data_IF_359998710858
#
_entry.id   IF_359998710858
#
_cell.length_a   1.000
_cell.length_b   1.000
_cell.length_c   1.000
_cell.angle_alpha   90.00
_cell.angle_beta   90.00
_cell.angle_gamma   90.00
#
_symmetry.space_group_name_H-M   'P 1'
#
loop_
_entity.id
_entity.type
_entity.pdbx_description
1 polymer ?
#
# COMPACT_ATOMS: atom_id res chain seq x y z
N UNK A 1 6.68 -4.51 -7.96
CA UNK A 1 6.73 -3.15 -7.95
C UNK A 1 5.48 -2.81 -8.86
N UNK A 2 4.92 -3.65 -10.34
CA UNK A 2 3.57 -3.06 -11.06
C UNK A 2 2.78 -2.92 -9.43
N UNK A 3 2.42 -4.02 -9.04
CA UNK A 3 1.44 -3.90 -7.90
C UNK A 3 1.16 -2.81 -7.41
N UNK A 4 2.59 -1.80 -6.39
CA UNK A 4 2.71 -0.39 -6.29
C UNK A 4 1.58 0.24 -6.87
N UNK A 5 2.57 0.42 -8.04
CA UNK A 5 2.11 1.27 -9.34
C UNK A 5 0.83 1.14 -9.26
N UNK A 6 0.04 -0.06 -9.71
CA UNK A 6 -1.21 0.07 -9.92
C UNK A 6 -2.00 0.72 -8.56
N UNK A 7 -1.44 0.03 -7.22
CA UNK A 7 -2.37 0.77 -5.93
C UNK A 7 -2.18 2.35 -6.22
N UNK A 8 -1.16 2.90 -6.41
CA UNK A 8 -0.97 4.59 -6.70
C UNK A 8 -1.87 4.96 -7.82
N UNK A 9 -1.66 4.84 -8.82
CA UNK A 9 -2.65 4.99 -9.99
C UNK A 9 -4.41 4.76 -9.54
N UNK A 10 -5.16 3.57 -8.80
CA UNK A 10 -5.99 3.68 -7.91
C UNK A 10 -6.17 4.54 -6.91
N UNK A 11 -5.13 4.68 -6.04
CA UNK A 11 -5.95 6.04 -5.38
C UNK A 11 -5.85 7.62 -5.48
N UNK A 12 -5.06 7.69 -7.12
CA UNK A 12 -5.01 8.63 -7.82
C UNK A 12 -6.32 9.01 -8.50
N UNK A 13 -7.07 7.80 -9.09
CA UNK A 13 -8.01 7.86 -9.31
C UNK A 13 -9.04 7.94 -8.61
N UNK A 14 -9.57 7.36 -7.57
CA UNK A 14 -10.40 7.46 -6.91
C UNK A 14 -10.25 9.45 -6.14
N UNK A 15 -9.28 9.73 -5.94
CA UNK A 15 -9.31 10.99 -5.43
C UNK A 15 -9.70 12.04 -6.04
N UNK A 16 -9.93 11.98 -7.88
CA UNK A 16 -10.63 12.25 -8.72
C UNK A 16 -11.59 12.04 -8.60
N UNK A 17 -12.11 11.10 -8.56
CA UNK A 17 -13.92 10.78 -8.57
C UNK A 17 -14.44 10.34 -7.28
N UNK A 18 -14.22 11.02 -6.02
CA UNK A 18 -14.30 10.81 -5.11
C UNK A 18 -14.50 9.57 -3.83
N UNK A 19 -14.37 9.42 -3.06
CA UNK A 19 -14.40 8.77 -1.71
C UNK A 19 -15.13 7.53 -1.80
N UNK A 20 -16.44 7.80 -2.11
CA UNK A 20 -17.63 6.72 -2.43
C UNK A 20 -17.11 5.51 -3.66
N UNK A 21 -16.31 6.16 -4.62
CA UNK A 21 -15.56 5.07 -5.54
C UNK A 21 -14.44 4.51 -5.33
N UNK A 22 -13.77 4.56 -4.27
CA UNK A 22 -12.64 4.59 -3.32
C UNK A 22 -12.87 2.62 -3.70
N UNK A 23 -13.61 2.29 -2.58
CA UNK A 23 -14.03 0.61 -2.79
C UNK A 23 -14.74 0.05 -4.07
N UNK A 24 -15.06 0.45 -4.50
CA UNK A 24 -15.31 -0.13 -6.20
C UNK A 24 -14.28 -0.47 -6.93
N UNK A 25 -13.16 0.76 -7.22
CA UNK A 25 -12.25 0.64 -7.51
C UNK A 25 -11.35 0.01 -7.61
N UNK A 26 -11.11 -0.19 -5.84
CA UNK A 26 -10.20 -1.27 -5.60
C UNK A 26 -10.64 -2.39 -5.40
N UNK A 27 -12.03 -3.02 -4.51
CA UNK A 27 -12.21 -4.10 -5.24
C UNK A 27 -12.34 -4.91 -6.89
N UNK A 28 -12.67 -3.79 -8.04
CA UNK A 28 -12.34 -4.36 -9.26
C UNK A 28 -10.96 -4.61 -9.77
N UNK A 29 -9.79 -4.02 -9.28
CA UNK A 29 -8.58 -4.43 -8.92
C UNK A 29 -8.06 -5.36 -8.56
N UNK A 30 -8.49 -5.47 -7.45
CA UNK A 30 -8.60 -7.06 -6.96
C UNK A 30 -8.94 -8.08 -7.39
N UNK A 31 -10.38 -8.19 -7.81
CA UNK A 31 -10.86 -8.97 -8.15
C UNK A 31 -10.31 -9.19 -9.52
N UNK A 32 -9.54 -8.49 -10.56
CA UNK A 32 -9.09 -9.03 -11.56
C UNK A 32 -7.33 -9.54 -11.52
N UNK A 33 -6.87 -9.19 -10.00
CA UNK A 33 -5.50 -9.39 -9.49
C UNK A 33 -6.14 -11.61 -9.20
N UNK A 34 -7.37 -11.91 -8.61
CA UNK A 34 -7.57 -13.06 -8.60
C UNK A 34 -7.86 -13.65 -9.66
N UNK A 35 -8.60 -13.40 -10.91
CA UNK A 35 -8.44 -13.80 -12.04
C UNK A 35 -7.48 -13.81 -12.49
N UNK A 36 -6.41 -13.42 -12.41
CA UNK A 36 -4.77 -13.31 -12.84
C UNK A 36 -4.34 -14.66 -12.23
N UNK A 37 -4.83 -14.90 -10.89
CA UNK A 37 -4.23 -15.52 -9.58
C UNK A 37 -4.67 -16.98 -9.90
N UNK A 38 -5.94 -16.50 -10.60
CA UNK A 38 -6.46 -18.46 -10.91
C UNK A 38 -5.49 -19.12 -12.43
N UNK A 39 -5.98 -17.75 -13.33
CA UNK A 39 -5.20 -18.71 -14.32
C UNK A 39 -3.70 -18.87 -14.27
N UNK A 40 -2.70 -18.52 -13.60
CA UNK A 40 -1.52 -18.59 -13.14
C UNK A 40 -1.33 -19.90 -12.35
N UNK A 41 -2.35 -19.83 -11.16
CA UNK A 41 -2.16 -20.78 -10.36
C UNK A 41 -2.49 -22.71 -11.04
N UNK A 42 -3.62 -22.55 -12.34
CA UNK A 42 -3.71 -23.60 -13.19
C UNK A 42 -2.60 -23.92 -13.89
N UNK A 43 -2.41 -22.70 -14.75
CA UNK A 43 -1.24 -22.96 -16.06
C UNK A 43 0.32 -23.53 -14.94
N UNK A 44 0.23 -22.35 -13.73
CA UNK A 44 1.70 -23.40 -12.83
C UNK A 44 1.76 -24.88 -12.32
N UNK A 45 0.42 -25.15 -12.04
CA UNK A 45 0.17 -26.24 -11.78
C UNK A 45 0.56 -27.36 -13.05
N UNK A 46 -0.22 -27.39 -13.99
CA UNK A 46 -0.69 -28.30 -15.16
C UNK A 46 1.47 -28.01 -15.92
N UNK A 47 1.77 -26.74 -15.67
CA UNK A 47 3.30 -26.84 -16.07
C UNK A 47 4.45 -27.63 -14.71
N UNK A 48 4.16 -27.24 -13.82
CA UNK A 48 5.44 -28.17 -13.18
C UNK A 48 4.85 -29.82 -13.32
N UNK A 49 3.46 -30.40 -13.41
CA UNK A 49 3.48 -32.19 -13.83
C UNK A 49 4.12 -32.39 -14.83
N UNK A 50 3.73 -31.75 -15.88
CA UNK A 50 3.97 -31.52 -17.24
C UNK A 50 5.04 -31.21 -18.26
N UNK A 51 5.60 -30.13 -18.07
CA UNK A 51 6.76 -29.59 -18.50
C UNK A 51 8.14 -29.62 -17.69
N UNK A 52 9.36 -30.13 -18.24
CA UNK A 52 10.48 -29.71 -17.84
C UNK A 52 10.66 -27.97 -17.42
N UNK A 53 11.48 -28.05 -16.74
CA UNK A 53 11.83 -27.01 -15.74
C UNK A 53 12.02 -25.53 -16.37
N UNK A 54 13.03 -25.72 -17.73
CA UNK A 54 13.82 -25.19 -18.86
C UNK A 54 12.77 -24.48 -19.47
N UNK A 55 11.41 -25.36 -19.92
CA UNK A 55 10.28 -24.76 -20.70
C UNK A 55 9.71 -23.74 -19.95
N UNK A 56 9.08 -24.44 -18.75
CA UNK A 56 8.33 -23.26 -17.50
C UNK A 56 9.11 -22.02 -17.55
N UNK A 57 10.65 -21.79 -17.28
CA UNK A 57 11.23 -20.60 -17.07
C UNK A 57 10.93 -19.77 -18.55
N UNK A 58 11.17 -20.76 -20.06
CA UNK A 58 10.86 -19.56 -20.96
C UNK A 58 9.40 -19.32 -21.45
N UNK A 59 8.56 -19.70 -21.19
CA UNK A 59 7.19 -20.01 -21.12
C UNK A 59 6.88 -18.83 -20.01
N UNK A 60 6.75 -18.99 -18.40
CA UNK A 60 7.04 -17.83 -17.50
C UNK A 60 7.80 -16.29 -17.85
N UNK A 61 8.49 -16.68 -19.18
CA UNK A 61 9.64 -15.07 -18.95
C UNK A 61 9.02 -14.62 -19.97
N UNK A 62 7.36 -14.58 -20.63
CA UNK A 62 6.89 -14.38 -21.67
C UNK A 62 5.99 -13.04 -21.38
N UNK A 63 5.21 -13.08 -19.79
CA UNK A 63 4.26 -13.02 -19.09
C UNK A 63 5.13 -11.57 -18.22
N UNK A 64 5.96 -11.17 -18.24
CA UNK A 64 6.95 -10.19 -17.49
C UNK A 64 6.97 -8.81 -19.02
N UNK A 65 7.30 -9.83 -19.83
CA UNK A 65 7.60 -9.19 -21.22
C UNK A 65 6.16 -8.54 -21.60
N UNK A 66 5.04 -9.33 -21.57
CA UNK A 66 4.43 -9.00 -22.03
C UNK A 66 3.29 -7.47 -20.63
N UNK A 67 3.94 -7.57 -19.39
CA UNK A 67 3.66 -6.86 -18.70
C UNK A 67 4.42 -5.18 -18.60
N UNK A 68 5.54 -5.47 -19.43
CA UNK A 68 6.63 -4.39 -20.00
C UNK A 68 6.16 -3.62 -20.75
N UNK A 69 5.55 -4.34 -21.82
CA UNK A 69 4.78 -3.67 -23.44
C UNK A 69 3.43 -3.07 -22.72
N UNK A 70 2.33 -3.34 -21.76
CA UNK A 70 1.44 -2.53 -21.35
C UNK A 70 1.68 -1.50 -20.14
N UNK A 71 3.10 -1.65 -19.54
CA UNK A 71 3.43 -0.04 -19.03
C UNK A 71 3.45 0.88 -20.19
N UNK A 72 4.37 0.45 -21.33
CA UNK A 72 4.06 1.63 -22.49
C UNK A 72 2.93 1.97 -22.80
N UNK A 73 1.78 1.65 -22.57
CA UNK A 73 0.47 2.13 -23.38
C UNK A 73 -0.09 3.31 -21.44
N UNK A 74 0.80 2.93 -20.71
CA UNK A 74 0.16 3.90 -19.41
C UNK A 74 0.67 5.46 -19.86
N UNK A 75 -0.49 6.46 -19.60
CA UNK A 75 -0.37 7.65 -20.26
C UNK A 75 -0.44 8.26 -18.79
N UNK A 76 0.94 8.95 -18.55
CA UNK A 76 0.66 9.60 -16.72
C UNK A 76 0.10 11.44 -17.64
N UNK A 77 -0.51 11.58 -16.82
CA UNK A 77 -1.69 12.94 -17.18
C UNK A 77 -0.20 14.08 -16.12
N UNK A 78 0.17 14.95 -16.53
CA UNK A 78 1.27 15.42 -15.47
C UNK A 78 0.67 16.66 -15.14
N UNK A 79 -0.89 16.73 -14.37
CA UNK A 79 -1.67 17.91 -14.40
C UNK A 79 -1.17 18.28 -13.51
N UNK A 80 -0.49 17.73 -11.91
CA UNK A 80 -0.21 18.37 -10.82
C UNK A 80 0.99 18.52 -10.65
N UNK A 81 2.28 18.67 -11.49
CA UNK A 81 3.37 19.05 -11.39
C UNK A 81 3.12 20.42 -11.97
N UNK A 82 2.11 20.85 -13.06
CA UNK A 82 2.17 21.90 -13.49
C UNK A 82 1.35 23.24 -12.54
N UNK A 83 0.80 22.31 -12.07
CA UNK A 83 -0.49 23.29 -10.64
C UNK A 83 0.61 23.46 -9.72
N UNK A 84 1.71 22.36 -9.18
CA UNK A 84 2.70 22.97 -7.84
C UNK A 84 4.01 23.83 -8.66
N UNK A 85 4.03 23.83 -9.76
CA UNK A 85 5.34 24.61 -10.31
C UNK A 85 4.43 26.01 -10.53
N UNK A 86 3.28 26.09 -10.40
CA UNK A 86 2.65 27.77 -10.94
C UNK A 86 2.08 28.12 -9.52
N UNK A 87 2.09 27.30 -8.36
CA UNK A 87 1.80 28.14 -6.99
C UNK A 87 3.26 27.95 -6.69
N UNK A 88 4.33 27.58 -6.95
CA UNK A 88 5.48 28.21 -6.72
C UNK A 88 5.72 29.48 -6.80
N UNK A 89 5.77 29.66 -8.64
CA UNK A 89 6.00 30.46 -9.31
C UNK A 89 5.19 31.64 -8.83
N UNK A 90 4.32 31.58 -8.10
CA UNK A 90 2.75 32.84 -7.41
C UNK A 90 3.55 32.87 -6.62
N UNK A 91 3.82 32.00 -5.42
CA UNK A 91 4.36 32.46 -4.52
C UNK A 91 5.46 32.93 -4.17
N UNK A 92 6.93 32.62 -4.93
CA UNK A 92 7.91 33.19 -5.09
C UNK A 92 7.60 34.87 -5.94
N UNK A 93 6.50 35.15 -7.07
CA UNK A 93 6.26 36.28 -7.10
C UNK A 93 5.61 37.18 -6.44
N UNK A 94 5.04 36.83 -5.15
CA UNK A 94 4.59 37.39 -4.15
C UNK A 94 5.44 37.95 -2.92
N UNK A 95 6.49 37.31 -2.55
CA UNK A 95 7.55 38.04 -2.08
C UNK A 95 8.78 38.59 -2.28
N UNK A 96 8.52 38.91 -3.98
CA UNK A 96 9.86 39.65 -4.39
C UNK A 96 9.14 41.37 -4.57
N UNK A 97 7.25 40.81 -4.08
CA UNK A 97 6.47 42.04 -4.49
C UNK A 97 6.78 42.92 -2.81
N UNK A 98 7.11 41.81 -2.18
CA UNK A 98 7.17 42.91 -0.80
C UNK A 98 8.69 43.70 -0.03
N UNK A 99 9.67 42.68 -0.88
CA UNK A 99 11.10 43.20 -0.75
C UNK A 99 11.20 44.07 -1.59
N UNK A 100 10.52 45.04 -2.46
CA UNK A 100 10.76 46.33 -2.93
C UNK A 100 9.71 47.57 -2.84
N UNK A 101 9.07 46.92 -1.38
CA UNK A 101 8.44 48.01 -0.52
C UNK A 101 9.42 48.45 0.22
N UNK A 102 10.63 47.66 1.06
CA UNK A 102 10.98 48.03 2.03
C UNK A 102 12.89 48.90 1.82
N UNK A 103 12.81 48.82 0.41
CA UNK A 103 14.34 49.33 0.11
C UNK A 103 13.62 50.84 -0.68
N UNK A 104 13.67 52.42 0.25
CA UNK A 104 13.35 52.93 -0.37
C UNK A 104 13.23 54.67 0.86
N UNK A 105 13.73 54.67 1.65
CA UNK A 105 14.31 56.05 2.30
C UNK A 105 15.58 55.71 3.28
N UNK A 106 16.94 56.04 3.21
CA UNK A 106 17.71 56.49 4.13
C UNK A 106 18.44 57.95 3.88
N UNK A 107 18.25 58.81 4.61
CA UNK A 107 19.14 59.74 4.98
C UNK A 107 18.21 61.29 5.42
N UNK A 108 18.56 62.49 6.55
CA UNK A 108 18.14 63.49 6.43
C UNK A 108 17.40 64.24 7.68
N UNK A 109 18.28 64.50 9.10
CA UNK A 109 18.25 65.00 9.98
C UNK A 109 17.23 66.38 10.05
N UNK A 110 16.53 65.53 11.52
CA UNK A 110 16.14 67.14 12.37
C UNK A 110 14.75 67.26 13.11
N UNK A 111 15.10 67.20 14.13
CA UNK A 111 13.55 68.05 14.76
C UNK A 111 12.73 69.55 14.03
N UNK A 112 11.35 69.12 14.22
CA UNK A 112 10.83 70.40 15.22
C UNK A 112 8.93 69.76 15.37
N UNK A 113 8.68 70.26 16.67
CA UNK A 113 7.37 70.40 17.24
C UNK A 113 6.47 71.61 15.82
N UNK A 114 5.29 71.14 15.60
CA UNK A 114 4.14 72.06 16.30
C UNK A 114 2.73 72.21 15.50
N UNK A 115 1.70 72.36 15.52
CA UNK A 115 0.91 73.32 15.08
C UNK A 115 -0.76 72.39 14.38
N UNK A 116 -1.74 72.30 14.87
CA UNK A 116 -3.06 72.14 14.54
C UNK A 116 -3.04 73.39 13.13
N UNK A 117 -4.37 72.37 12.29
CA UNK A 117 -5.16 72.90 11.37
C UNK A 117 -6.17 71.75 10.54
N UNK A 118 -7.04 71.48 11.07
CA UNK A 118 -8.97 72.01 10.56
C UNK A 118 -8.52 71.83 8.44
N UNK A 119 -9.46 70.74 7.82
CA UNK A 119 -10.01 71.47 6.89
C UNK A 119 -10.16 71.15 5.43
N UNK A 120 -10.91 69.86 5.08
CA UNK A 120 -11.92 70.30 3.82
C UNK A 120 -11.17 70.46 2.33
N UNK A 121 -11.39 69.05 1.25
CA UNK A 121 -12.31 69.71 0.18
C UNK A 121 -11.58 69.00 -1.15
N UNK A 122 -12.59 67.93 -1.98
CA UNK A 122 -12.54 68.03 -3.35
C UNK A 122 -11.43 67.76 -4.22
N UNK A 123 -11.52 66.59 -4.55
CA UNK A 123 -12.16 65.90 -6.21
C UNK A 123 -11.35 67.10 -7.46
N UNK A 124 -10.41 65.80 -7.99
CA UNK A 124 -10.66 65.93 -9.54
C UNK A 124 -10.01 64.31 -10.02
N UNK A 125 -10.93 63.14 -10.67
CA UNK A 125 -10.74 62.47 -11.81
C UNK A 125 -9.37 63.19 -12.67
N UNK A 126 -8.68 62.35 -12.93
CA UNK A 126 -7.98 62.23 -14.84
C UNK A 126 -7.68 61.22 -14.71
N UNK A 127 -8.34 60.85 -16.26
CA UNK A 127 -7.85 59.83 -16.87
C UNK A 127 -6.85 60.01 -17.88
N UNK A 128 -6.07 58.96 -18.07
CA UNK A 128 -5.15 58.69 -19.33
C UNK A 128 -4.60 57.64 -19.26
N UNK A 129 -5.55 56.90 -20.77
CA UNK A 129 -4.97 55.49 -21.37
C UNK A 129 -3.84 55.95 -22.43
N UNK A 130 -3.22 54.69 -22.75
CA UNK A 130 -2.14 55.12 -23.73
C UNK A 130 0.05 55.32 -23.31
N UNK A 131 0.59 53.74 -23.25
CA UNK A 131 1.47 53.77 -24.35
C UNK A 131 1.68 52.56 -24.00
N UNK A 132 1.96 52.01 -25.50
CA UNK A 132 2.31 50.27 -25.69
C UNK A 132 4.06 50.66 -26.39
N UNK A 133 4.60 49.92 -25.06
CA UNK A 133 6.04 49.44 -26.05
C UNK A 133 6.45 48.44 -25.88
N UNK A 134 6.69 47.99 -26.74
CA UNK A 134 6.99 46.17 -26.59
C UNK A 134 8.35 46.70 -27.06
N UNK A 135 9.47 46.28 -26.66
CA UNK A 135 10.68 46.40 -26.89
C UNK A 135 11.17 44.79 -26.76
N UNK A 136 11.57 44.04 -27.56
CA UNK A 136 12.11 42.85 -27.29
C UNK A 136 14.15 43.12 -26.82
N UNK A 137 14.14 42.24 -25.99
CA UNK A 137 15.67 41.67 -26.04
C UNK A 137 15.38 40.31 -25.11
N UNK A 138 15.69 39.51 -26.60
CA UNK A 138 16.46 37.86 -26.63
C UNK A 138 17.43 38.38 -26.11
N UNK A 139 18.18 36.92 -25.45
CA UNK A 139 19.45 36.55 -25.17
C UNK A 139 19.56 36.53 -23.33
N UNK A 140 19.21 35.21 -23.03
CA UNK A 140 19.88 34.68 -21.68
C UNK A 140 19.10 33.12 -21.72
N UNK A 141 18.89 32.89 -22.71
CA UNK A 141 19.09 31.17 -22.84
C UNK A 141 20.50 30.30 -22.59
N UNK A 142 20.64 30.14 -21.21
CA UNK A 142 21.27 28.83 -21.23
C UNK A 142 22.48 28.93 -19.79
N UNK A 143 21.71 28.57 -18.64
CA UNK A 143 22.12 27.77 -17.59
C UNK A 143 21.18 27.52 -16.25
N UNK A 144 20.19 26.54 -16.46
CA UNK A 144 20.03 25.61 -14.96
C UNK A 144 19.27 24.68 -15.58
N UNK A 145 19.03 24.10 -16.25
CA UNK A 145 18.32 22.89 -16.85
C UNK A 145 18.80 21.35 -15.97
N UNK A 146 20.24 21.80 -15.47
CA UNK A 146 20.82 20.59 -14.86
C UNK A 146 20.44 20.00 -13.79
N UNK A 147 19.69 21.00 -12.61
CA UNK A 147 19.68 20.73 -11.50
C UNK A 147 18.49 20.42 -10.85
N UNK A 148 17.75 19.87 -11.25
CA UNK A 148 16.02 20.01 -11.25
C UNK A 148 15.79 18.49 -10.39
N UNK A 149 16.33 17.27 -11.06
CA UNK A 149 15.77 16.31 -9.95
C UNK A 149 16.23 16.07 -8.58
N UNK A 150 17.11 16.72 -8.33
CA UNK A 150 17.58 16.70 -6.88
C UNK A 150 17.06 17.64 -5.68
N UNK A 151 16.18 18.50 -6.02
CA UNK A 151 15.38 19.40 -5.53
C UNK A 151 14.24 18.63 -5.78
N UNK A 152 13.26 17.66 -6.50
CA UNK A 152 12.91 17.29 -6.19
C UNK A 152 12.25 16.03 -5.29
N UNK A 153 13.52 15.22 -5.44
CA UNK A 153 13.65 14.02 -4.73
C UNK A 153 14.34 14.50 -3.12
N UNK A 154 14.44 15.28 -2.95
CA UNK A 154 14.63 15.83 -1.65
C UNK A 154 13.18 16.79 -0.86
N UNK A 155 12.54 17.01 -1.57
CA UNK A 155 11.43 17.17 -1.57
C UNK A 155 10.22 16.43 -0.91
N UNK A 156 10.31 15.69 -2.51
CA UNK A 156 9.14 14.22 -1.86
C UNK A 156 10.17 13.71 -0.90
N UNK A 157 11.33 13.37 -0.57
CA UNK A 157 11.45 12.98 0.85
C UNK A 157 10.79 13.23 1.93
N UNK A 158 11.22 14.72 2.06
CA UNK A 158 10.53 15.63 3.27
C UNK A 158 9.23 15.62 3.12
N UNK A 159 8.21 15.57 2.51
CA UNK A 159 6.95 15.48 2.00
C UNK A 159 6.60 14.09 3.07
N UNK A 160 7.15 12.93 2.54
CA UNK A 160 6.94 11.67 2.95
C UNK A 160 7.31 11.50 4.19
N UNK A 161 8.52 11.73 4.79
CA UNK A 161 9.10 12.15 6.57
C UNK A 161 7.76 12.66 6.94
N UNK A 162 7.28 14.33 6.37
CA UNK A 162 5.85 14.49 7.18
C UNK A 162 5.03 13.56 7.33
N UNK A 163 4.35 13.24 6.05
CA UNK A 163 3.34 12.48 6.26
C UNK A 163 3.27 10.97 6.92
N UNK A 164 4.09 10.65 6.74
CA UNK A 164 4.79 9.09 7.31
C UNK A 164 4.88 9.50 9.41
N UNK A 165 4.72 10.75 9.79
CA UNK A 165 4.68 11.33 11.22
C UNK A 165 3.11 11.54 11.06
N UNK A 166 2.64 11.70 10.78
CA UNK A 166 1.29 11.78 11.00
C UNK A 166 0.68 10.75 11.60
N UNK A 167 0.22 10.97 13.00
CA UNK A 167 -0.44 9.87 13.99
C UNK A 167 -1.46 9.13 13.26
N UNK A 168 -1.90 10.06 12.47
CA UNK A 168 -3.07 9.36 11.74
C UNK A 168 -2.57 8.07 10.68
N UNK A 169 -1.47 7.89 10.14
CA UNK A 169 -0.88 7.17 9.31
C UNK A 169 0.04 5.80 9.74
N UNK A 170 0.61 7.00 10.84
CA UNK A 170 1.95 6.23 11.21
C UNK A 170 1.69 4.93 12.52
N UNK A 171 0.32 5.13 12.92
CA UNK A 171 -0.39 3.90 13.88
C UNK A 171 -0.88 3.06 13.34
N UNK A 172 -2.29 3.02 12.04
CA UNK A 172 -2.22 2.15 11.22
C UNK A 172 -1.01 1.22 10.75
N UNK A 173 0.37 2.01 10.18
CA UNK A 173 1.59 1.18 9.89
C UNK A 173 2.06 0.60 10.74
N UNK A 174 2.44 1.33 11.81
CA UNK A 174 2.76 0.57 13.11
C UNK A 174 1.90 -0.94 13.20
N UNK A 175 0.48 -0.73 13.36
CA UNK A 175 -0.44 -1.93 13.68
C UNK A 175 -0.18 -3.18 12.51
N UNK A 176 0.11 -2.62 11.10
CA UNK A 176 -0.06 -3.55 10.54
C UNK A 176 1.13 -4.53 10.20
N UNK A 177 2.27 -3.54 10.49
CA UNK A 177 4.06 -4.28 10.49
C UNK A 177 4.15 -5.07 12.10
N UNK A 178 3.57 -4.82 13.39
CA UNK A 178 3.16 -5.73 14.12
C UNK A 178 2.45 -6.86 14.07
N UNK A 179 1.40 -6.92 13.38
CA UNK A 179 0.50 -7.65 12.89
C UNK A 179 0.90 -8.55 11.95
N UNK A 180 1.79 -8.29 10.82
CA UNK A 180 2.41 -9.23 10.27
C UNK A 180 3.80 -9.82 10.80
N UNK A 181 4.55 -9.30 11.61
CA UNK A 181 6.11 -9.26 12.03
C UNK A 181 5.73 -10.88 12.99
N UNK A 182 4.40 -10.38 14.01
CA UNK A 182 4.30 -10.92 15.11
C UNK A 182 4.30 -12.52 14.21
N UNK A 183 3.54 -12.21 13.49
CA UNK A 183 3.34 -14.20 13.29
C UNK A 183 4.57 -14.82 12.92
N UNK A 184 5.28 -15.80 13.38
CA UNK A 184 6.19 -16.98 13.06
C UNK A 184 5.68 -17.44 11.64
N UNK A 185 6.36 -17.10 10.66
CA UNK A 185 6.27 -17.87 9.09
C UNK A 185 6.63 -19.25 9.04
N UNK A 186 5.84 -20.41 9.62
CA UNK A 186 6.46 -22.24 8.97
C UNK A 186 5.83 -22.27 7.71
N UNK A 187 5.25 -21.59 6.73
CA UNK A 187 4.62 -22.32 5.46
C UNK A 187 5.49 -22.99 5.68
N UNK A 188 7.26 -23.13 5.09
CA UNK A 188 8.14 -24.04 4.29
C UNK A 188 7.69 -24.82 5.07
N UNK A 189 8.01 -25.16 6.15
CA UNK A 189 7.80 -26.70 7.12
C UNK A 189 6.53 -26.97 6.69
N UNK A 190 5.34 -26.67 7.07
CA UNK A 190 4.07 -26.90 6.33
C UNK A 190 4.22 -27.18 5.09
N UNK A 191 4.86 -26.78 4.12
CA UNK A 191 4.61 -27.63 2.45
C UNK A 191 5.65 -28.41 2.57
N UNK A 192 6.73 -28.69 3.41
CA UNK A 192 7.57 -30.25 2.98
C UNK A 192 6.47 -30.79 3.67
N UNK A 193 5.65 -31.00 5.34
CA UNK A 193 4.90 -31.90 5.70
C UNK A 193 4.03 -32.19 4.83
N UNK A 194 3.30 -31.49 4.01
CA UNK A 194 2.33 -31.37 2.71
C UNK A 194 2.76 -32.22 1.63
N UNK A 195 3.99 -32.26 1.55
CA UNK A 195 4.55 -32.99 0.42
C UNK A 195 4.93 -34.29 0.76
N UNK A 196 5.87 -34.95 1.55
CA UNK A 196 7.07 -35.65 2.16
C UNK A 196 5.69 -36.49 3.32
N UNK A 197 5.23 -36.18 3.65
CA UNK A 197 4.52 -36.64 5.10
C UNK A 197 3.02 -37.15 4.43
N UNK A 198 2.21 -36.24 3.61
CA UNK A 198 0.48 -36.16 3.17
C UNK A 198 0.85 -36.58 1.45
N UNK A 199 1.95 -37.02 0.78
CA UNK A 199 2.44 -37.23 -0.19
C UNK A 199 1.14 -36.31 -1.51
N UNK A 200 1.32 -35.38 -1.13
CA UNK A 200 0.20 -34.55 -2.14
C UNK A 200 1.19 -33.76 -3.19
N UNK A 201 0.54 -34.28 -4.24
CA UNK A 201 1.58 -33.69 -5.78
C UNK A 201 1.54 -32.43 -6.06
N UNK A 202 2.26 -31.75 -6.38
CA UNK A 202 2.33 -29.97 -6.59
C UNK A 202 1.21 -29.64 -7.38
N UNK A 203 0.63 -30.42 -8.52
CA UNK A 203 -0.42 -30.12 -9.09
C UNK A 203 -1.57 -29.92 -8.23
N UNK A 204 -2.09 -30.78 -7.17
CA UNK A 204 -3.02 -30.87 -5.86
C UNK A 204 -3.03 -29.31 -5.44
N UNK A 205 -1.73 -28.84 -4.87
CA UNK A 205 -1.34 -27.42 -4.43
C UNK A 205 -1.54 -26.21 -5.06
N UNK A 206 -1.32 -26.47 -6.32
CA UNK A 206 -1.99 -25.59 -7.49
C UNK A 206 -3.34 -25.49 -7.67
N UNK A 207 -3.73 -26.50 -7.88
CA UNK A 207 -5.50 -26.71 -7.09
C UNK A 207 -5.97 -25.86 -5.90
N UNK A 208 -5.37 -26.13 -5.28
CA UNK A 208 -5.55 -25.53 -3.70
C UNK A 208 -5.72 -24.14 -3.68
N UNK A 209 -4.44 -23.58 -4.53
CA UNK A 209 -4.33 -21.66 -4.61
C UNK A 209 -5.63 -21.53 -5.47
N UNK A 210 -6.18 -21.93 -6.56
CA UNK A 210 -7.17 -21.71 -6.72
C UNK A 210 -8.38 -21.56 -6.41
N UNK A 211 -8.85 -22.27 -5.63
CA UNK A 211 -10.00 -22.27 -4.57
C UNK A 211 -9.61 -20.96 -3.85
N UNK A 212 -8.45 -20.44 -3.41
CA UNK A 212 -7.53 -19.36 -2.66
C UNK A 212 -8.32 -18.00 -2.74
N UNK A 213 -7.63 -18.03 -4.36
CA UNK A 213 -8.55 -17.02 -5.48
C UNK A 213 -10.16 -16.93 -5.82
N UNK A 214 -10.74 -17.91 -5.50
CA UNK A 214 -12.32 -18.10 -5.31
C UNK A 214 -12.68 -17.58 -4.41
N UNK A 215 -11.97 -17.82 -2.97
CA UNK A 215 -12.24 -17.21 -1.58
C UNK A 215 -12.14 -16.18 -1.58
N UNK A 216 -10.63 -15.41 -2.27
CA UNK A 216 -10.53 -13.78 -2.03
C UNK A 216 -11.40 -12.99 -2.89
N UNK A 217 -11.77 -13.35 -4.30
CA UNK A 217 -13.02 -12.73 -4.96
C UNK A 217 -14.15 -12.91 -4.28
N UNK A 218 -14.54 -13.76 -3.72
CA UNK A 218 -15.91 -14.08 -2.94
C UNK A 218 -15.83 -12.90 -1.50
N UNK A 219 -14.37 -12.84 -1.00
CA UNK A 219 -14.50 -12.03 0.07
C UNK A 219 -14.10 -10.38 -0.03
N UNK A 220 -13.60 -10.29 -1.48
CA UNK A 220 -13.86 -8.95 -1.88
C UNK A 220 -14.96 -8.37 -2.30
N UNK A 221 -15.96 -9.09 -2.76
CA UNK A 221 -17.23 -9.07 -3.49
C UNK A 221 -18.11 -8.61 -1.93
N UNK A 222 -18.21 -9.42 -1.00
CA UNK A 222 -18.30 -9.42 0.19
C UNK A 222 -17.87 -7.69 0.84
N UNK A 223 -17.17 -8.04 0.82
CA UNK A 223 -16.53 -6.31 1.10
C UNK A 223 -17.14 -5.30 0.84
N UNK A 224 -16.94 -5.24 -0.80
CA UNK A 224 -17.58 -3.64 -1.27
C UNK A 224 -19.32 -4.17 -1.13
N UNK A 225 -20.18 -5.09 -0.73
CA UNK A 225 -21.69 -5.22 -0.50
C UNK A 225 -21.68 -4.72 1.69
N UNK A 226 -20.96 -5.63 1.97
CA UNK A 226 -21.18 -5.09 3.37
C UNK A 226 -20.13 -4.83 4.22
N UNK A 227 -18.64 -4.95 4.06
CA UNK A 227 -17.94 -4.47 4.95
C UNK A 227 -17.03 -3.18 4.90
N UNK A 228 -17.31 -2.17 3.46
CA UNK A 228 -17.45 -0.95 3.51
C UNK A 228 -17.66 -0.03 4.42
N UNK A 229 -18.76 -0.47 4.94
CA UNK A 229 -19.67 0.63 6.31
C UNK A 229 -19.54 -0.02 7.21
N UNK A 230 -18.90 -0.92 7.84
CA UNK A 230 -18.34 -1.13 8.90
C UNK A 230 -17.04 -0.54 9.35
N UNK A 231 -16.76 -0.98 10.80
CA UNK A 231 -15.50 -0.36 11.80
C UNK A 231 -14.50 -1.00 10.60
N UNK A 232 -13.42 -0.53 10.62
CA UNK A 232 -11.91 -0.88 10.17
C UNK A 232 -11.38 -2.20 11.06
N UNK A 233 -11.23 -1.39 12.80
CA UNK A 233 -11.10 -2.53 13.87
C UNK A 233 -11.63 -3.88 14.02
N UNK A 234 -13.25 -3.58 13.12
CA UNK A 234 -14.35 -4.92 13.14
C UNK A 234 -13.70 -5.54 12.16
N UNK A 235 -13.25 -5.56 11.12
CA UNK A 235 -13.15 -6.18 9.87
C UNK A 235 -11.74 -6.91 10.14
N UNK A 236 -10.75 -6.47 10.53
CA UNK A 236 -9.26 -6.78 10.98
C UNK A 236 -9.10 -7.71 11.87
N UNK A 237 -10.47 -7.66 13.20
CA UNK A 237 -10.21 -8.24 14.44
C UNK A 237 -11.26 -9.91 13.68
N UNK A 238 -12.03 -9.45 13.33
CA UNK A 238 -12.99 -10.78 12.23
C UNK A 238 -12.06 -11.06 11.24
N UNK A 239 -10.86 -10.66 10.47
CA UNK A 239 -9.61 -11.70 10.15
C UNK A 239 -8.67 -12.52 10.76
N UNK A 240 -8.62 -11.19 11.87
CA UNK A 240 -7.50 -12.53 12.48
C UNK A 240 -7.72 -13.75 13.45
N UNK A 241 -9.37 -13.17 14.07
CA UNK A 241 -10.22 -14.17 14.18
C UNK A 241 -10.10 -15.47 13.50
N UNK A 242 -10.57 -14.88 11.91
CA UNK A 242 -10.54 -16.30 11.05
C UNK A 242 -8.93 -16.66 10.65
N UNK A 243 -8.05 -16.37 10.84
CA UNK A 243 -6.77 -16.66 10.84
C UNK A 243 -6.32 -17.74 11.87
N UNK A 244 -6.58 -17.01 12.94
CA UNK A 244 -6.45 -18.13 14.31
C UNK A 244 -7.64 -19.42 14.11
N UNK A 245 -8.55 -19.30 13.43
CA UNK A 245 -9.36 -20.07 13.36
C UNK A 245 -8.51 -21.59 12.28
N UNK A 246 -8.62 -20.80 11.37
CA UNK A 246 -7.42 -21.74 10.38
C UNK A 246 -5.98 -22.21 10.94
N UNK A 247 -5.96 -21.67 11.36
CA UNK A 247 -4.36 -22.03 12.24
C UNK A 247 -4.74 -23.18 13.40
N UNK A 248 -5.98 -22.77 14.04
CA UNK A 248 -6.55 -23.97 14.79
C UNK A 248 -6.36 -25.90 13.86
N UNK A 249 -7.44 -25.71 12.28
CA UNK A 249 -7.30 -26.31 11.62
C UNK A 249 -5.86 -26.56 11.35
N UNK A 250 -4.91 -25.94 11.11
CA UNK A 250 -3.80 -26.66 10.79
C UNK A 250 -3.52 -27.43 12.11
N UNK A 251 -3.25 -27.16 13.26
CA UNK A 251 -2.81 -27.45 14.57
C UNK A 251 -3.52 -29.51 14.81
N UNK A 252 -5.07 -29.19 14.17
CA UNK A 252 -5.66 -30.54 14.00
C UNK A 252 -5.01 -31.24 12.55
N UNK A 253 -5.24 -30.60 11.75
CA UNK A 253 -4.34 -31.80 10.56
C UNK A 253 -2.85 -32.53 11.04
N UNK A 254 -2.40 -31.55 12.09
CA UNK A 254 -0.47 -31.89 12.55
C UNK A 254 -0.55 -33.13 13.52
N UNK A 255 -1.90 -32.97 14.22
CA UNK A 255 -1.97 -33.93 15.36
C UNK A 255 -2.87 -34.88 14.80
N UNK A 256 -3.55 -35.52 13.62
CA UNK A 256 -4.38 -36.28 12.80
C UNK A 256 -5.30 -36.52 13.83
N UNK A 257 -6.03 -35.26 14.44
CA UNK A 257 -6.97 -35.62 15.03
C UNK A 257 -8.10 -36.25 13.83
N UNK A 258 -7.87 -35.32 12.63
CA UNK A 258 -8.90 -35.61 11.50
C UNK A 258 -9.22 -37.04 11.17
N UNK A 259 -8.38 -37.60 11.47
CA UNK A 259 -8.48 -39.31 11.07
C UNK A 259 -9.81 -40.05 11.81
N UNK A 260 -9.52 -39.38 12.90
CA UNK A 260 -11.14 -39.77 13.84
C UNK A 260 -11.84 -39.51 12.91
N UNK A 261 -12.50 -38.44 13.03
CA UNK A 261 -13.70 -38.36 11.92
C UNK A 261 -13.82 -38.46 11.01
N UNK A 262 -12.56 -39.18 9.83
CA UNK A 262 -12.94 -39.90 8.62
C UNK A 262 -13.07 -38.64 7.44
N UNK A 263 -12.23 -38.25 7.60
CA UNK A 263 -12.17 -36.32 7.28
C UNK A 263 -10.74 -36.47 6.72
N UNK A 264 -10.47 -36.87 4.56
CA UNK A 264 -9.71 -36.90 4.04
C UNK A 264 -8.76 -35.80 3.87
N UNK A 265 -7.33 -36.44 4.56
CA UNK A 265 -6.16 -35.47 5.02
C UNK A 265 -6.30 -33.54 3.60
N UNK A 266 -6.30 -34.23 2.37
CA UNK A 266 -6.72 -33.79 1.04
C UNK A 266 -7.95 -32.62 1.45
N UNK A 267 -8.61 -32.76 1.77
CA UNK A 267 -9.94 -31.68 1.93
C UNK A 267 -9.67 -30.64 2.98
N UNK A 268 -8.30 -31.22 4.30
CA UNK A 268 -8.68 -30.45 5.11
C UNK A 268 -6.98 -29.32 4.83
N UNK A 269 -6.15 -29.96 4.04
CA UNK A 269 -4.57 -29.16 3.68
C UNK A 269 -5.69 -28.11 2.69
N UNK A 270 -6.62 -28.52 1.35
CA UNK A 270 -6.84 -27.80 0.73
C UNK A 270 -8.03 -26.61 1.44
N UNK A 271 -8.44 -26.62 2.26
CA UNK A 271 -9.54 -25.62 2.87
C UNK A 271 -8.43 -24.69 3.48
N UNK A 272 -7.26 -25.44 4.69
CA UNK A 272 -7.02 -24.27 5.45
C UNK A 272 -5.85 -23.61 4.68
N UNK A 273 -4.63 -24.22 3.74
CA UNK A 273 -4.02 -22.99 2.91
C UNK A 273 -4.53 -22.10 1.93
N UNK A 274 -5.63 -22.75 1.33
CA UNK A 274 -6.50 -21.58 0.13
C UNK A 274 -6.96 -20.37 1.52
N UNK A 275 -7.55 -20.81 2.30
CA UNK A 275 -8.47 -19.78 3.19
C UNK A 275 -7.36 -19.07 3.60
N UNK A 276 -5.98 -19.35 4.26
CA UNK A 276 -4.80 -18.60 4.97
C UNK A 276 -4.88 -17.75 3.87
N UNK A 277 -4.38 -17.38 2.91
CA UNK A 277 -3.95 -17.26 1.31
C UNK A 277 -4.85 -15.92 1.00
N UNK A 278 -6.15 -16.37 0.79
CA UNK A 278 -7.63 -15.31 0.75
C UNK A 278 -7.25 -14.07 1.81
N UNK A 279 -7.76 -14.69 3.24
CA UNK A 279 -7.69 -13.96 4.49
C UNK A 279 -6.33 -13.09 4.95
N UNK A 280 -5.01 -13.53 4.50
CA UNK A 280 -3.70 -12.27 4.50
C UNK A 280 -3.77 -11.51 3.50
N UNK A 281 -4.60 -11.85 2.14
CA UNK A 281 -4.69 -11.21 0.93
C UNK A 281 -5.62 -10.07 1.40
N UNK A 282 -6.65 -10.65 1.41
CA UNK A 282 -7.44 -9.99 1.97
C UNK A 282 -7.70 -8.70 3.29
N UNK A 283 -6.75 -8.77 4.24
CA UNK A 283 -6.23 -7.77 5.26
C UNK A 283 -5.92 -6.79 4.70
N UNK A 284 -5.09 -6.88 3.81
CA UNK A 284 -4.39 -5.54 2.94
C UNK A 284 -4.91 -4.58 2.26
N UNK A 285 -6.42 -5.23 1.83
CA UNK A 285 -7.25 -4.52 0.75
C UNK A 285 -7.56 -3.21 2.03
N UNK A 286 -8.39 -3.30 3.05
CA UNK A 286 -8.78 -2.14 3.55
C UNK A 286 -7.16 -0.94 4.12
N UNK A 287 -6.17 -1.60 4.42
CA UNK A 287 -4.93 -1.05 4.49
C UNK A 287 -4.74 -0.01 3.09
N UNK A 288 -5.05 -0.42 1.88
CA UNK A 288 -4.63 0.21 0.94
C UNK A 288 -5.86 1.42 0.29
N UNK A 289 -6.88 0.95 0.73
CA UNK A 289 -8.04 1.81 0.82
C UNK A 289 -7.50 3.14 1.77
N UNK A 290 -6.92 2.48 3.52
CA UNK A 290 -7.03 3.74 3.87
C UNK A 290 -5.99 4.46 3.83
N UNK A 291 -4.98 3.67 3.27
CA UNK A 291 -3.59 4.73 2.74
C UNK A 291 -3.91 5.65 1.50
N UNK A 292 -4.92 5.48 0.44
CA UNK A 292 -5.04 6.10 -0.58
C UNK A 292 -5.65 7.60 0.18
N UNK A 293 -6.68 7.18 0.86
CA UNK A 293 -7.44 8.20 1.49
C UNK A 293 -6.76 9.27 2.17
N UNK A 294 -5.44 8.52 2.94
CA UNK A 294 -4.69 9.58 3.52
C UNK A 294 -3.58 10.16 3.06
N UNK A 295 -2.64 9.39 1.97
CA UNK A 295 -2.15 10.57 0.77
C UNK A 295 -1.90 11.52 0.73
N UNK A 296 -1.08 12.20 1.02
CA UNK A 296 -1.28 13.81 0.45
C UNK A 296 -0.85 13.91 -1.43
N UNK A 297 -1.39 14.64 -1.74
CA UNK A 297 -1.35 15.21 -3.69
C UNK A 297 0.11 14.89 -3.74
N UNK A 298 0.13 14.41 -4.83
CA UNK A 298 1.69 13.94 -5.90
C UNK A 298 2.77 13.18 -4.94
N UNK A 299 2.54 12.59 -3.94
CA UNK A 299 3.12 11.53 -2.85
C UNK A 299 2.76 10.35 -2.81
N UNK A 300 1.40 10.15 -3.48
CA UNK A 300 1.18 8.51 -3.34
C UNK A 300 1.66 7.39 -3.80
N UNK A 301 2.50 7.48 -4.91
CA UNK A 301 3.51 6.61 -5.20
C UNK A 301 4.47 6.04 -4.18
N UNK A 302 5.14 6.72 -3.78
CA UNK A 302 6.33 7.10 -2.84
C UNK A 302 5.05 6.54 -1.24
N UNK A 303 4.15 7.20 -0.65
CA UNK A 303 3.48 6.17 0.46
C UNK A 303 3.61 4.69 0.34
N UNK A 304 2.70 4.36 -1.05
CA UNK A 304 2.76 2.82 -1.36
C UNK A 304 3.98 2.32 -1.35
N UNK A 305 5.04 3.06 -2.25
CA UNK A 305 6.14 1.78 -2.28
C UNK A 305 6.73 2.27 -0.69
N UNK A 306 6.55 2.89 0.22
CA UNK A 306 6.86 2.67 1.64
C UNK A 306 5.75 1.90 2.49
N UNK A 307 4.69 1.66 2.23
CA UNK A 307 3.71 0.68 2.86
C UNK A 307 4.63 -0.70 2.42
N UNK A 308 4.41 -1.23 0.79
CA UNK A 308 4.64 -2.47 0.90
C UNK A 308 6.20 -2.50 0.89
N UNK A 309 7.02 -1.68 1.29
CA UNK A 309 8.51 -1.71 1.69
C UNK A 309 8.26 -2.30 3.11
N UNK A 310 7.27 -1.90 3.96
CA UNK A 310 7.02 -1.86 5.26
C UNK A 310 6.60 -3.71 5.75
N UNK A 311 5.59 -3.72 4.90
CA UNK A 311 5.27 -5.38 4.25
C UNK A 311 6.09 -6.22 3.90
N UNK A 312 6.92 -5.98 3.43
CA UNK A 312 8.19 -7.10 2.73
C UNK A 312 9.08 -7.05 4.15
N UNK A 313 9.53 -6.10 4.33
CA UNK A 313 9.92 -6.03 6.22
C UNK A 313 9.36 -6.86 7.42
N UNK A 314 8.17 -7.15 7.01
CA UNK A 314 7.69 -7.42 8.54
C UNK A 314 7.92 -9.19 7.71
N UNK A 315 7.30 -9.20 6.39
CA UNK A 315 7.20 -10.81 6.19
C UNK A 315 8.81 -11.35 6.48
N UNK A 316 10.00 -10.60 6.16
CA UNK A 316 11.05 -10.67 6.06
C UNK A 316 11.21 -11.80 7.54
N UNK A 317 10.91 -10.45 8.66
CA UNK A 317 11.16 -11.07 10.09
C UNK A 317 10.15 -12.06 10.54
N UNK A 318 9.33 -12.07 9.76
CA UNK A 318 8.30 -13.02 10.61
C UNK A 318 9.17 -14.80 9.80
N UNK A 319 9.56 -14.38 8.87
CA UNK A 319 10.22 -15.48 8.06
C UNK A 319 11.50 -15.80 8.92
N UNK A 320 12.21 -14.56 9.61
CA UNK A 320 13.46 -15.02 10.35
C UNK A 320 12.43 -15.63 11.97
N UNK A 321 11.93 -15.02 12.50
CA UNK A 321 11.38 -15.92 13.40
C UNK A 321 10.85 -17.17 13.20
N UNK A 322 10.42 -17.28 11.99
CA UNK A 322 9.78 -18.69 12.12
C UNK A 322 11.21 -19.66 11.74
N UNK A 323 11.75 -19.45 11.16
CA UNK A 323 13.01 -20.14 11.46
C UNK A 323 13.77 -20.08 12.29
N UNK A 324 13.92 -19.72 13.02
CA UNK A 324 14.62 -19.67 14.52
C UNK A 324 13.36 -20.22 15.13
N UNK A 325 12.65 -20.47 15.53
CA UNK A 325 11.61 -21.10 16.10
C UNK A 325 11.61 -22.76 15.84
N UNK A 326 11.71 -22.60 14.27
CA UNK A 326 12.06 -24.52 13.49
C UNK A 326 13.09 -24.53 14.00
N UNK A 327 14.03 -23.42 14.14
CA UNK A 327 15.32 -24.44 14.63
C UNK A 327 15.17 -24.60 16.30
N UNK A 328 14.88 -23.75 17.10
CA UNK A 328 14.37 -23.76 18.65
C UNK A 328 13.76 -24.94 18.85
N UNK A 329 12.96 -25.44 18.45
CA UNK A 329 12.49 -27.14 18.22
C UNK A 329 12.92 -27.97 17.86
N UNK A 330 14.15 -28.34 17.66
CA UNK A 330 14.55 -29.09 16.64
C UNK A 330 13.87 -29.50 15.31
N UNK A 331 12.89 -28.92 14.85
CA UNK A 331 11.68 -29.66 13.32
C UNK A 331 12.98 -30.00 12.50
N UNK A 332 12.69 -30.46 11.56
CA UNK A 332 13.35 -30.79 10.67
C UNK A 332 12.63 -31.23 9.84
N UNK A 333 13.31 -31.33 8.03
CA UNK A 333 12.33 -31.96 7.09
C UNK A 333 11.99 -33.44 7.23
N UNK A 334 12.58 -33.95 8.28
CA UNK A 334 12.65 -35.50 8.88
C UNK A 334 11.97 -35.68 9.98
N UNK A 335 12.03 -35.01 10.74
CA UNK A 335 11.19 -34.78 12.38
C UNK A 335 10.53 -34.11 12.56
N UNK A 336 9.14 -34.14 12.83
CA UNK A 336 7.88 -33.12 13.02
C UNK A 336 7.02 -33.43 14.07
N UNK A 337 7.53 -33.83 15.30
CA UNK A 337 7.13 -33.82 16.32
C UNK A 337 6.07 -32.91 17.19
N UNK A 338 7.10 -31.70 17.01
CA UNK A 338 7.05 -30.57 17.54
C UNK A 338 6.14 -29.41 16.38
N UNK A 339 6.10 -29.80 15.49
CA UNK A 339 5.36 -28.95 14.44
C UNK A 339 4.27 -28.43 15.30
N UNK A 340 3.40 -29.50 15.71
CA UNK A 340 2.16 -28.91 17.10
C UNK A 340 2.37 -27.62 17.81
N UNK A 341 3.86 -27.76 18.32
CA UNK A 341 3.82 -26.63 19.26
C UNK A 341 4.64 -25.50 18.38
N UNK A 342 4.94 -25.11 17.32
CA UNK A 342 5.31 -24.57 16.39
C UNK A 342 3.98 -23.31 15.99
N UNK A 343 3.02 -24.62 15.51
CA UNK A 343 1.49 -23.62 15.58
C UNK A 343 1.05 -22.93 16.59
N UNK A 344 0.66 -23.62 17.89
CA UNK A 344 0.49 -23.27 18.98
C UNK A 344 1.45 -21.61 19.11
N UNK A 345 2.64 -21.44 18.82
CA UNK A 345 3.73 -20.51 19.25
C UNK A 345 2.79 -19.57 17.94
N UNK A 346 3.11 -20.31 16.50
CA UNK A 346 1.93 -19.16 15.62
C UNK A 346 0.47 -18.67 16.08
N UNK A 347 0.16 -19.84 16.81
CA UNK A 347 -1.44 -19.31 17.28
C UNK A 347 -1.06 -17.90 18.37
N UNK A 348 -0.96 -17.96 19.09
CA UNK A 348 -0.26 -16.98 20.03
C UNK A 348 -0.06 -15.80 18.80
N UNK A 349 1.11 -15.78 17.76
CA UNK A 349 1.70 -14.56 17.32
C UNK A 349 0.29 -14.24 16.58
N UNK A 350 -0.97 -14.81 15.87
CA UNK A 350 -2.38 -14.62 15.48
C UNK A 350 -2.74 -13.71 16.07
N UNK A 351 -3.19 -14.31 17.34
CA UNK A 351 -3.96 -13.56 18.28
C UNK A 351 -3.70 -11.99 18.70
N UNK A 352 -2.03 -11.99 18.97
CA UNK A 352 -1.10 -10.83 19.64
C UNK A 352 -1.89 -9.42 18.87
N UNK A 353 -2.08 -9.52 17.67
CA UNK A 353 -2.04 -8.02 17.42
C UNK A 353 -4.07 -7.79 17.47
N UNK A 354 -4.41 -8.16 17.72
CA UNK A 354 -6.07 -7.99 18.01
C UNK A 354 -6.09 -7.33 19.93
N UNK A 355 -5.00 -7.84 20.67
CA UNK A 355 -4.65 -6.67 21.27
C UNK A 355 -4.35 -5.46 21.44
N UNK A 356 -3.50 -5.05 20.08
CA UNK A 356 -3.29 -3.87 19.73
C UNK A 356 -3.80 -3.09 18.47
N UNK A 357 -5.27 -3.54 18.84
CA UNK A 357 -6.75 -3.02 17.61
C UNK A 357 -6.72 -1.20 18.35
N UNK A 358 -6.14 -1.31 19.70
CA UNK A 358 -6.47 0.54 20.04
C UNK A 358 -5.39 1.13 18.90
N UNK A 359 -4.36 1.01 18.23
CA UNK A 359 -3.67 2.20 17.55
C UNK A 359 -4.19 2.44 16.48
N UNK A 360 -5.21 1.63 16.12
CA UNK A 360 -5.82 2.13 14.31
C UNK A 360 -6.99 3.20 15.00
N UNK A 361 -6.98 3.76 14.67
CA UNK A 361 -8.23 5.18 14.70
C UNK A 361 -9.86 4.46 14.45
N UNK A 362 -10.91 4.57 15.82
CA UNK A 362 -12.31 4.17 16.23
C UNK A 362 -12.73 5.07 14.74
N UNK A 363 -12.99 5.54 14.45
CA UNK A 363 -13.26 6.62 12.98
C UNK A 363 -13.00 6.41 11.82
N UNK A 364 -12.51 5.40 11.76
CA UNK A 364 -12.18 5.18 10.49
C UNK A 364 -13.00 3.81 9.16
N UNK A 365 -14.20 4.06 8.92
CA UNK A 365 -14.71 3.33 8.35
C UNK A 365 -13.87 3.24 6.58
N UNK A 366 -14.32 1.71 6.03
CA UNK A 366 -13.88 1.84 4.88
C UNK A 366 -14.34 2.49 3.18
N UNK A 367 -15.31 3.68 4.12
CA UNK A 367 -15.61 5.15 3.23
C UNK A 367 -15.29 5.91 4.17
N UNK A 368 -14.19 7.29 3.71
CA UNK A 368 -14.12 8.32 4.48
C UNK A 368 -15.24 9.08 4.92
N UNK A 369 -15.36 9.86 6.90
CA UNK A 369 -16.98 10.57 7.00
C UNK A 369 -17.41 11.53 5.67
#
# INVERSE_FOLDING_TARGET
MADVVIDAMVAEAVRSAGPEFAGDLQSLSWSSMAVGGIFGSLLGGYALSNLPINVIYIIFSALPLFQLVSCIFVEESPKEFENMVDNIVHDRADDQSIDTAFAGKGSGESFKYEGTRRRKGAHKKNKRRSFAKRYDAHENHNKSISSRPYLSLKSAFFSLCTAFKQPAILRPMAWFFISNAAIPNISTVMFYYQTEVLHLEASFLGTARVIGWFSLMLGTYIYNRYLKHKKLRNILMFAHVGLAIITVLDILLVSQLHIQYGIADKYMVLWGSALADAINQFKMMPFLILSGQLCPPGIEGTLFALFMSINNLSNTLGSFLGAALTSALNISSVQFDNLALGLGVQLIGTLLPIGFLFLIPREVTGLAP
#
